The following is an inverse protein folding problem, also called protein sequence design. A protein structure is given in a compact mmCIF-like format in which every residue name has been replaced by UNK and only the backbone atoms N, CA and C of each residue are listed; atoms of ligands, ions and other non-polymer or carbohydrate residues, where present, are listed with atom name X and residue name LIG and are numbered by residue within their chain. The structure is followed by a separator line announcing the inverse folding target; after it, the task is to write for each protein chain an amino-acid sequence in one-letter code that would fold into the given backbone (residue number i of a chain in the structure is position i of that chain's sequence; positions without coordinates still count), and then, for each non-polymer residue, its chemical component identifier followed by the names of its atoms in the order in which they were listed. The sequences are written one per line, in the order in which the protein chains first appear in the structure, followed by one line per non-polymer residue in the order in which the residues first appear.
data_IF_349051422274
#
_entry.id   IF_349051422274
#
_cell.length_a   1.000
_cell.length_b   1.000
_cell.length_c   1.000
_cell.angle_alpha   90.00
_cell.angle_beta   90.00
_cell.angle_gamma   90.00
#
_symmetry.space_group_name_H-M   'P 1'
#
loop_
_entity.id
_entity.type
_entity.pdbx_description
1 polymer ?
#
# COMPACT_ATOMS: atom_id res chain seq x y z
N UNK A 1 -6.05 12.03 -10.95
CA UNK A 1 -6.98 12.28 -11.70
C UNK A 1 -6.09 12.05 -13.14
N UNK A 2 -5.57 13.07 -13.66
CA UNK A 2 -4.26 13.27 -14.57
C UNK A 2 -3.69 12.28 -14.97
N UNK A 3 -2.54 12.13 -14.20
CA UNK A 3 -1.68 10.52 -14.26
C UNK A 3 -2.63 9.37 -14.64
N UNK A 4 -3.73 9.07 -14.03
CA UNK A 4 -4.68 7.85 -14.30
C UNK A 4 -4.84 8.07 -15.96
N UNK A 5 -5.06 9.49 -16.29
CA UNK A 5 -5.53 9.82 -17.31
C UNK A 5 -4.31 9.28 -18.68
N UNK A 6 -3.61 10.03 -18.60
CA UNK A 6 -1.74 9.55 -19.26
C UNK A 6 -2.20 7.82 -19.11
N UNK A 7 -2.18 6.97 -18.21
CA UNK A 7 -1.91 5.68 -18.27
C UNK A 7 -2.42 5.56 -19.09
N UNK A 8 -4.14 5.31 -19.32
CA UNK A 8 -4.74 5.14 -19.92
C UNK A 8 -4.70 5.93 -21.64
N UNK A 9 -4.33 6.82 -21.77
CA UNK A 9 -3.73 7.03 -23.02
C UNK A 9 -2.57 6.36 -23.59
N UNK A 10 -1.78 5.87 -22.78
CA UNK A 10 -0.29 5.28 -23.23
C UNK A 10 -0.82 3.98 -23.50
N UNK A 11 -1.82 3.50 -22.98
CA UNK A 11 -2.56 1.87 -23.77
C UNK A 11 -3.87 2.39 -24.52
N UNK A 12 -3.86 3.29 -24.84
CA UNK A 12 -4.79 3.61 -26.00
C UNK A 12 -3.56 3.56 -27.65
N UNK A 13 -2.73 4.40 -27.39
CA UNK A 13 -1.24 4.62 -27.97
C UNK A 13 -0.19 3.68 -28.63
N UNK A 14 -0.45 2.56 -27.55
CA UNK A 14 0.43 1.19 -27.70
C UNK A 14 -0.59 0.34 -28.78
N UNK A 15 -1.86 0.87 -28.62
CA UNK A 15 -2.77 -0.25 -29.34
C UNK A 15 -2.46 -0.14 -30.74
N UNK A 16 -2.59 1.38 -30.86
CA UNK A 16 -2.72 1.58 -32.15
C UNK A 16 -1.02 1.99 -33.02
N UNK A 17 -0.57 1.28 -32.20
CA UNK A 17 1.25 1.22 -32.99
C UNK A 17 2.02 2.74 -32.70
N UNK A 18 1.34 3.36 -31.92
CA UNK A 18 2.33 4.65 -31.53
C UNK A 18 3.03 4.84 -30.48
N UNK A 19 3.59 5.73 -30.40
CA UNK A 19 4.97 6.12 -29.22
C UNK A 19 3.99 6.85 -28.07
N UNK A 20 4.14 5.83 -26.92
CA UNK A 20 3.24 6.48 -25.66
C UNK A 20 4.07 7.78 -25.26
N UNK A 21 3.24 8.93 -25.25
CA UNK A 21 2.70 10.34 -24.14
C UNK A 21 3.68 9.81 -22.31
N UNK A 22 4.41 10.64 -22.23
CA UNK A 22 4.95 10.62 -20.88
C UNK A 22 5.11 11.74 -20.61
N UNK A 23 4.25 12.32 -19.53
CA UNK A 23 4.17 13.61 -19.26
C UNK A 23 4.28 13.67 -17.23
N UNK A 24 3.32 12.82 -17.11
CA UNK A 24 3.32 12.97 -15.35
C UNK A 24 3.89 11.80 -14.69
N UNK A 25 4.91 10.63 -15.53
CA UNK A 25 5.41 9.89 -15.05
C UNK A 25 7.02 10.07 -15.74
N UNK A 26 8.14 9.69 -15.09
CA UNK A 26 9.50 9.67 -15.08
C UNK A 26 9.85 9.05 -16.45
N UNK A 27 8.82 7.66 -16.94
CA UNK A 27 8.90 6.86 -17.55
C UNK A 27 7.49 6.54 -18.31
N UNK A 28 7.43 5.98 -19.57
CA UNK A 28 6.37 5.12 -20.04
C UNK A 28 5.87 3.83 -18.42
N UNK A 29 4.84 4.16 -18.09
CA UNK A 29 4.24 2.89 -16.79
C UNK A 29 3.08 2.18 -18.08
N UNK A 30 2.97 1.99 -18.88
CA UNK A 30 2.21 1.19 -19.53
C UNK A 30 2.95 -0.19 -20.01
N UNK A 31 2.71 -1.04 -19.67
CA UNK A 31 3.81 -2.23 -19.11
C UNK A 31 5.13 -2.33 -18.75
N UNK A 32 5.22 -1.50 -17.68
CA UNK A 32 6.63 -1.16 -17.27
C UNK A 32 6.41 -1.21 -15.54
N UNK A 33 7.37 -1.30 -14.87
CA UNK A 33 7.65 -0.51 -13.59
C UNK A 33 8.60 0.55 -13.31
N UNK A 34 8.38 1.19 -12.69
CA UNK A 34 9.37 1.96 -12.37
C UNK A 34 9.52 2.31 -10.84
N UNK A 35 10.91 1.91 -10.38
CA UNK A 35 11.52 1.73 -9.44
C UNK A 35 11.42 3.43 -8.92
N UNK A 36 10.65 4.11 -8.73
CA UNK A 36 10.99 5.43 -8.31
C UNK A 36 9.31 6.23 -8.19
N UNK A 37 9.53 6.43 -6.83
CA UNK A 37 8.16 7.37 -6.54
C UNK A 37 8.46 8.54 -5.87
N UNK A 38 8.20 9.90 -5.81
CA UNK A 38 8.97 11.18 -5.42
C UNK A 38 10.42 11.27 -5.83
N UNK A 39 11.02 12.31 -5.89
CA UNK A 39 12.83 12.24 -5.92
C UNK A 39 13.34 11.89 -4.77
N UNK A 40 14.67 11.29 -5.80
CA UNK A 40 15.72 10.57 -4.49
C UNK A 40 16.18 11.75 -3.90
N UNK A 41 16.76 10.98 -2.55
CA UNK A 41 17.22 11.81 -1.29
C UNK A 41 19.15 11.45 -1.52
N UNK A 42 19.76 12.11 -0.55
CA UNK A 42 21.19 12.01 -0.38
C UNK A 42 21.44 10.50 -0.09
N UNK A 43 20.90 9.37 0.74
CA UNK A 43 21.08 8.67 0.97
C UNK A 43 20.61 7.40 0.20
N UNK A 44 20.28 7.80 -1.48
CA UNK A 44 19.70 6.75 -2.38
C UNK A 44 18.36 6.35 -2.18
N UNK A 45 17.76 6.75 -1.40
CA UNK A 45 16.16 6.57 -1.03
C UNK A 45 15.40 7.83 -1.57
N UNK A 46 13.90 7.26 -2.03
CA UNK A 46 13.35 8.71 -2.40
C UNK A 46 12.61 8.64 -1.93
N UNK A 47 11.81 10.12 -1.36
CA UNK A 47 10.97 10.82 -0.55
C UNK A 47 9.66 10.01 -0.28
N UNK A 48 9.42 9.45 -0.67
CA UNK A 48 8.12 8.80 -0.84
C UNK A 48 8.72 7.29 0.22
N UNK A 49 9.80 6.75 0.31
CA UNK A 49 10.69 5.49 0.74
C UNK A 49 10.79 6.45 2.37
N UNK A 50 11.29 7.18 2.35
CA UNK A 50 11.40 8.30 3.47
C UNK A 50 10.00 8.57 4.05
N UNK A 51 9.18 9.23 3.62
CA UNK A 51 7.72 9.08 4.48
C UNK A 51 7.55 8.11 4.76
N UNK A 52 7.83 6.98 4.19
CA UNK A 52 7.22 5.92 5.01
C UNK A 52 8.23 5.46 6.58
N UNK A 53 9.36 5.88 6.34
CA UNK A 53 10.17 5.62 6.89
C UNK A 53 9.71 6.49 8.38
N UNK A 54 9.79 7.72 8.16
CA UNK A 54 9.67 8.88 9.16
C UNK A 54 8.14 9.17 9.91
N UNK A 55 7.17 8.64 8.95
CA UNK A 55 5.86 8.74 9.09
C UNK A 55 5.41 7.40 10.07
N UNK A 56 5.63 6.70 9.75
CA UNK A 56 5.58 5.26 11.04
C UNK A 56 5.96 5.82 11.91
N UNK A 57 7.47 6.40 12.16
CA UNK A 57 7.94 6.46 13.61
C UNK A 57 6.77 7.10 14.70
N UNK A 58 6.66 8.65 13.95
CA UNK A 58 5.86 9.21 14.41
C UNK A 58 4.09 8.96 14.59
N UNK A 59 3.83 8.34 14.22
CA UNK A 59 2.60 7.59 14.07
C UNK A 59 2.25 6.60 14.93
N UNK A 60 2.95 6.28 15.42
CA UNK A 60 3.53 4.84 16.60
C UNK A 60 4.14 5.47 17.76
N UNK A 61 5.23 6.03 17.79
CA UNK A 61 5.13 6.70 18.81
C UNK A 61 6.61 6.25 19.29
N UNK A 62 7.19 4.90 18.42
CA UNK A 62 8.10 4.12 18.81
C UNK A 62 9.26 4.30 17.56
N UNK A 63 10.84 3.69 17.95
CA UNK A 63 11.96 3.26 17.55
C UNK A 63 11.84 2.32 16.54
N UNK A 64 10.59 1.94 15.98
CA UNK A 64 10.27 1.14 14.92
C UNK A 64 11.63 1.52 13.67
N UNK A 65 12.39 0.45 13.14
CA UNK A 65 12.83 0.91 12.35
C UNK A 65 12.43 0.06 10.81
N UNK A 66 11.95 0.86 9.77
CA UNK A 66 11.24 1.45 8.60
C UNK A 66 12.30 1.02 7.48
N UNK A 67 12.27 0.03 6.14
CA UNK A 67 13.08 0.54 4.97
C UNK A 67 12.14 -0.02 4.16
N UNK A 68 11.81 0.77 2.89
CA UNK A 68 10.86 0.32 2.35
C UNK A 68 11.06 0.54 0.52
N UNK A 69 10.93 -0.21 -0.39
CA UNK A 69 10.77 -0.29 -1.74
C UNK A 69 9.77 0.74 -2.57
N UNK A 70 9.61 1.96 -3.58
CA UNK A 70 8.19 2.44 -3.14
C UNK A 70 8.49 2.04 -5.47
N UNK A 71 7.41 1.18 -5.45
CA UNK A 71 7.43 0.99 -7.15
C UNK A 71 6.05 1.51 -7.89
N UNK A 72 5.86 2.06 -8.96
CA UNK A 72 5.22 2.77 -9.65
C UNK A 72 4.99 1.27 -10.48
N UNK A 73 3.46 1.08 -10.52
CA UNK A 73 2.93 -0.10 -11.58
C UNK A 73 1.57 0.63 -12.06
N UNK A 74 1.26 -0.31 -12.99
CA UNK A 74 0.25 0.28 -14.15
C UNK A 74 -1.63 -0.16 -13.36
N UNK A 75 -1.56 -0.03 -12.53
CA UNK A 75 -2.48 -0.14 -11.70
C UNK A 75 -3.05 1.54 -11.66
N UNK A 76 -4.28 1.72 -11.80
CA UNK A 76 -4.93 2.85 -11.97
C UNK A 76 -5.14 2.96 -10.38
N UNK A 77 -5.73 2.38 -9.78
CA UNK A 77 -6.13 2.82 -8.17
C UNK A 77 -6.08 1.53 -7.45
N UNK A 78 -6.03 1.94 -6.41
CA UNK A 78 -5.70 1.20 -4.94
C UNK A 78 -4.11 0.70 -5.00
N UNK A 79 -3.28 0.75 -3.89
CA UNK A 79 -2.10 0.69 -3.73
C UNK A 79 -2.09 -0.90 -3.00
N UNK A 80 -0.71 -1.56 -2.72
CA UNK A 80 -0.61 -2.50 -2.99
C UNK A 80 0.86 -2.99 -2.21
N UNK A 81 0.63 -3.69 -1.07
CA UNK A 81 1.81 -3.70 -0.21
C UNK A 81 2.26 -5.14 -0.23
N UNK A 82 3.37 -5.58 -0.45
CA UNK A 82 4.16 -6.76 0.43
C UNK A 82 4.73 -5.96 1.75
N UNK A 83 4.41 -6.93 2.35
CA UNK A 83 5.02 -6.44 3.83
C UNK A 83 6.01 -7.58 4.88
N UNK A 84 6.71 -7.32 5.46
CA UNK A 84 7.80 -8.26 6.14
C UNK A 84 8.01 -7.72 7.33
N UNK A 85 7.08 -8.12 8.64
CA UNK A 85 7.51 -7.56 10.13
C UNK A 85 8.42 -8.53 10.72
N UNK A 86 9.56 -8.11 11.75
CA UNK A 86 10.12 -8.65 12.73
C UNK A 86 9.14 -8.15 14.37
N UNK A 87 8.76 -9.12 14.68
CA UNK A 87 8.15 -9.00 16.37
C UNK A 87 9.03 -8.83 17.66
N UNK A 88 8.36 -8.54 18.45
CA UNK A 88 10.03 -8.21 19.68
C UNK A 88 9.88 -10.11 20.20
N UNK A 89 8.35 -10.56 20.12
CA UNK A 89 8.42 -12.04 20.74
C UNK A 89 7.70 -12.78 19.25
N UNK A 90 7.77 -14.07 18.69
CA UNK A 90 7.18 -14.67 17.93
C UNK A 90 5.79 -14.74 18.07
N UNK A 91 5.03 -14.77 17.06
CA UNK A 91 3.29 -13.92 17.05
C UNK A 91 3.15 -15.33 15.63
N UNK A 92 2.17 -16.35 16.08
CA UNK A 92 1.45 -17.25 15.34
C UNK A 92 0.84 -17.12 14.23
N UNK A 93 0.46 -17.15 12.43
CA UNK A 93 -0.31 -16.88 12.15
C UNK A 93 -1.43 -17.04 12.34
N UNK A 94 -2.13 -17.51 13.42
CA UNK A 94 -3.62 -17.60 14.27
C UNK A 94 -3.63 -16.47 14.88
N UNK A 95 -2.65 -16.02 15.24
CA UNK A 95 -2.85 -14.59 16.30
C UNK A 95 -2.60 -13.35 15.37
N UNK A 96 -2.00 -13.90 14.49
CA UNK A 96 -1.94 -12.44 13.36
C UNK A 96 -3.42 -12.05 12.92
N UNK A 97 -4.13 -13.39 12.44
CA UNK A 97 -5.17 -13.11 11.42
C UNK A 97 -6.31 -12.73 13.19
N UNK A 98 -6.13 -13.63 14.09
CA UNK A 98 -7.13 -12.96 15.11
C UNK A 98 -6.88 -11.65 15.44
N UNK A 99 -5.32 -11.00 15.74
CA UNK A 99 -5.64 -9.71 15.46
C UNK A 99 -6.23 -8.60 14.80
N UNK A 100 -5.75 -9.29 13.15
CA UNK A 100 -6.16 -8.44 11.96
C UNK A 100 -7.99 -8.42 12.00
N UNK A 101 -8.36 -9.33 12.07
CA UNK A 101 -9.99 -9.53 12.16
C UNK A 101 -10.22 -8.05 13.18
N UNK A 102 -10.22 -8.08 13.85
CA UNK A 102 -10.47 -7.52 15.28
C UNK A 102 -10.13 -5.74 15.01
N UNK A 103 -8.84 -5.32 14.19
CA UNK A 103 -8.53 -4.44 13.68
C UNK A 103 -9.96 -3.39 13.15
N UNK A 104 -10.03 -2.28 13.70
CA UNK A 104 -10.89 -1.11 13.29
C UNK A 104 -10.38 -0.57 12.08
N UNK A 105 -11.57 -1.16 10.53
CA UNK A 105 -11.04 -0.66 9.32
C UNK A 105 -10.28 -1.64 8.29
N UNK A 106 -10.13 -2.50 8.88
CA UNK A 106 -8.96 -3.69 8.05
C UNK A 106 -9.80 -4.97 7.99
N UNK A 107 -10.14 -5.41 6.65
CA UNK A 107 -10.46 -6.86 5.93
C UNK A 107 -9.66 -7.32 6.01
N UNK A 108 -9.83 -8.92 6.66
CA UNK A 108 -9.19 -10.46 6.35
C UNK A 108 -9.71 -11.01 5.08
N UNK A 109 -9.12 -10.84 4.30
CA UNK A 109 -9.42 -11.54 2.72
C UNK A 109 -8.00 -12.54 2.77
N UNK A 110 -8.48 -13.57 3.20
CA UNK A 110 -7.26 -14.77 3.25
C UNK A 110 -7.91 -16.08 3.39
N UNK A 111 -7.74 -16.54 2.18
CA UNK A 111 -8.25 -18.58 1.87
C UNK A 111 -7.83 -18.55 0.46
N UNK A 112 -6.48 -18.84 0.92
CA UNK A 112 -5.61 -19.35 -0.58
C UNK A 112 -6.18 -20.52 -1.04
N UNK A 113 -6.81 -21.26 -0.20
CA UNK A 113 -7.03 -22.62 -1.01
C UNK A 113 -8.26 -22.04 -1.79
N UNK A 114 -8.91 -21.39 -1.85
CA UNK A 114 -10.47 -20.91 -2.52
C UNK A 114 -9.95 -19.53 -3.56
N UNK A 115 -8.44 -19.48 -3.47
CA UNK A 115 -8.24 -18.19 -4.01
C UNK A 115 -8.27 -16.95 -3.89
N UNK A 116 -8.50 -16.70 -2.65
CA UNK A 116 -9.15 -15.41 -1.98
C UNK A 116 -8.14 -14.38 -1.47
N UNK A 117 -7.72 -13.52 -2.03
CA UNK A 117 -6.67 -12.49 -1.43
C UNK A 117 -6.73 -11.37 -2.08
N UNK A 118 -6.28 -10.32 -1.48
CA UNK A 118 -6.64 -8.85 -1.82
C UNK A 118 -5.91 -8.31 -3.01
N UNK A 119 -6.93 -7.78 -3.99
CA UNK A 119 -6.09 -7.63 -5.09
C UNK A 119 -6.94 -5.65 -5.67
N UNK A 120 -6.08 -5.23 -5.92
CA UNK A 120 -6.00 -3.72 -6.03
C UNK A 120 -7.64 -3.67 -7.33
N UNK A 121 -7.40 -4.66 -8.30
CA UNK A 121 -8.69 -4.83 -8.84
C UNK A 121 -10.13 -4.67 -8.33
N UNK A 122 -10.44 -5.20 -7.69
CA UNK A 122 -11.02 -5.58 -6.86
C UNK A 122 -11.84 -4.67 -5.53
N UNK A 123 -10.71 -3.64 -5.28
CA UNK A 123 -11.17 -3.15 -3.72
C UNK A 123 -10.80 -1.47 -4.10
N UNK A 124 -10.60 -0.99 -5.54
CA UNK A 124 -10.61 0.18 -5.88
C UNK A 124 -12.00 0.95 -5.40
N UNK A 125 -11.99 2.08 -4.45
CA UNK A 125 -13.08 2.64 -3.96
C UNK A 125 -14.05 2.27 -2.70
N UNK A 126 -13.37 1.05 -2.59
CA UNK A 126 -13.48 0.50 -1.03
C UNK A 126 -13.11 1.29 -0.01
N UNK A 127 -13.82 1.66 1.36
CA UNK A 127 -13.16 2.10 2.45
C UNK A 127 -12.10 1.47 3.49
N UNK A 128 -12.25 0.09 3.13
CA UNK A 128 -11.29 -0.70 4.17
C UNK A 128 -10.37 -0.73 3.79
N UNK A 129 -8.74 -1.08 4.49
CA UNK A 129 -7.70 -1.93 3.88
C UNK A 129 -7.97 -3.23 3.96
N UNK A 130 -7.67 -4.18 3.12
CA UNK A 130 -7.66 -5.76 3.29
C UNK A 130 -6.49 -6.17 3.41
N UNK A 131 -6.17 -7.43 4.14
CA UNK A 131 -4.92 -8.20 4.55
C UNK A 131 -5.40 -9.40 4.07
N UNK A 132 -4.40 -10.09 3.73
CA UNK A 132 -4.13 -11.67 3.31
C UNK A 132 -2.40 -12.00 3.53
N UNK A 133 -3.04 -13.51 2.42
CA UNK A 133 -1.45 -14.00 2.11
C UNK A 133 -0.69 -14.09 3.35
N UNK A 134 -0.98 -14.09 4.76
CA UNK A 134 -0.14 -13.93 6.11
C UNK A 134 0.27 -15.44 6.31
N UNK A 135 1.64 -15.38 6.22
CA UNK A 135 2.20 -16.27 6.85
C UNK A 135 3.28 -15.97 7.47
N UNK A 136 4.01 -17.33 8.23
CA UNK A 136 5.69 -16.60 8.61
C UNK A 136 6.59 -16.79 8.06
N UNK A 137 7.60 -15.67 8.57
CA UNK A 137 8.46 -15.60 7.55
C UNK A 137 9.92 -16.92 7.77
N UNK A 138 10.39 -16.98 6.33
CA UNK A 138 11.21 -18.46 6.85
C UNK A 138 12.84 -18.12 7.09
N UNK A 139 13.35 -17.03 6.80
CA UNK A 139 14.80 -16.62 7.39
C UNK A 139 14.69 -16.27 9.17
N UNK A 140 13.38 -15.42 9.49
CA UNK A 140 13.34 -15.14 10.45
C UNK A 140 11.75 -16.05 11.81
N UNK A 141 12.25 -16.59 12.95
CA UNK A 141 11.15 -16.98 13.61
C UNK A 141 10.27 -16.33 14.23
N UNK A 142 10.87 -15.04 14.37
CA UNK A 142 9.97 -13.65 14.61
C UNK A 142 9.14 -12.70 14.00
N UNK A 143 9.45 -13.05 12.43
CA UNK A 143 8.70 -12.46 11.53
C UNK A 143 7.69 -13.05 10.84
N UNK A 144 7.02 -12.18 10.66
CA UNK A 144 5.72 -12.94 9.72
C UNK A 144 5.26 -11.59 8.63
N UNK A 145 5.13 -12.24 7.42
CA UNK A 145 4.90 -11.60 5.89
C UNK A 145 2.95 -11.60 5.58
N UNK A 146 2.73 -10.48 5.02
CA UNK A 146 1.90 -10.48 4.86
C UNK A 146 1.57 -9.08 3.62
N UNK A 147 0.03 -9.21 2.76
CA UNK A 147 -0.16 -8.48 1.89
C UNK A 147 -0.95 -7.62 1.51
N UNK A 148 -1.50 -6.14 1.96
CA UNK A 148 -2.43 -5.56 1.87
C UNK A 148 -2.67 -4.83 0.36
N UNK A 149 -3.84 -4.31 0.75
CA UNK A 149 -4.51 -3.50 -0.50
C UNK A 149 -5.67 -2.78 0.11
N UNK A 150 -5.00 -1.49 -0.57
CA UNK A 150 -5.90 -0.32 0.00
C UNK A 150 -6.26 1.20 -1.09
N UNK A 151 -7.62 1.89 -0.86
CA UNK A 151 -7.87 2.40 -1.77
C UNK A 151 -7.23 4.04 -1.36
N UNK A 152 -5.87 4.38 -2.14
CA UNK A 152 -5.38 5.59 -1.73
C UNK A 152 -6.02 6.78 -1.51
N UNK A 153 -6.52 6.62 -2.49
CA UNK A 153 -7.83 8.40 -2.59
C UNK A 153 -8.52 8.49 -1.56
N UNK A 154 -9.51 7.31 -1.26
CA UNK A 154 -10.37 6.99 -0.12
C UNK A 154 -9.30 7.39 1.54
N UNK A 155 -8.88 6.45 1.58
CA UNK A 155 -8.45 5.84 2.87
C UNK A 155 -7.24 6.17 3.02
N UNK A 156 -5.87 6.44 1.79
CA UNK A 156 -4.82 6.89 1.72
C UNK A 156 -5.13 8.69 1.93
N UNK A 157 -6.06 9.20 2.07
CA UNK A 157 -5.95 10.71 2.12
C UNK A 157 -7.57 10.89 2.70
N UNK A 158 -8.76 11.05 1.75
CA UNK A 158 -9.77 11.63 1.99
C UNK A 158 -10.27 11.27 3.55
N UNK A 159 -10.47 10.05 3.40
CA UNK A 159 -11.20 9.15 4.92
C UNK A 159 -10.30 9.27 5.75
N UNK A 160 -9.11 9.27 6.19
CA UNK A 160 -8.31 9.86 7.19
C UNK A 160 -8.53 11.35 7.49
N UNK A 161 -8.63 12.45 6.66
CA UNK A 161 -9.23 13.36 7.40
C UNK A 161 -10.73 13.24 7.80
N UNK A 162 -11.03 13.02 7.50
CA UNK A 162 -12.86 12.44 7.53
C UNK A 162 -13.01 12.09 8.99
N UNK A 163 -12.67 10.95 9.17
CA UNK A 163 -12.08 10.59 10.52
C UNK A 163 -11.58 11.12 11.67
N UNK A 164 -10.40 11.82 11.19
CA UNK A 164 -9.62 12.99 11.72
C UNK A 164 -11.16 13.62 12.49
N UNK A 165 -11.87 14.64 11.71
CA UNK A 165 -12.77 15.04 12.08
C UNK A 165 -13.92 14.81 12.73
N UNK A 166 -14.23 13.65 12.59
CA UNK A 166 -14.96 12.95 13.37
C UNK A 166 -14.84 12.97 14.91
N UNK A 167 -13.66 12.26 14.74
CA UNK A 167 -12.96 12.04 16.22
C UNK A 167 -12.70 13.39 17.20
N UNK A 168 -12.71 14.72 16.28
CA UNK A 168 -12.30 15.85 17.13
C UNK A 168 -13.94 16.36 17.48
N UNK A 169 -14.47 16.42 16.86
CA UNK A 169 -16.41 16.86 16.68
C UNK A 169 -16.63 15.86 17.83
N UNK A 170 -16.34 14.26 17.90
CA UNK A 170 -16.79 13.56 19.35
C UNK A 170 -16.16 14.09 20.62
N UNK A 171 -15.13 14.44 20.42
CA UNK A 171 -14.18 14.63 21.74
C UNK A 171 -14.38 16.16 21.95
N UNK A 172 -15.09 16.90 20.96
CA UNK A 172 -15.38 18.50 21.82
C UNK A 172 -16.61 18.63 22.45
N UNK A 173 -17.30 17.48 23.13
CA UNK A 173 -18.62 17.21 23.64
C UNK A 173 -18.17 16.91 24.59
#
# INVERSE_FOLDING_TARGET
ATAMAELLEQYAQLLRGEEPTVEKFAYQLAYNLIPQVDVFTENGYTKEEMKMYNETRKIMHSDIEVSATCVRVPVLRAHSESIWVETEEAISVAQAREAFEKAEGLVLQDNPANKEYPMPLFLSGKDPVYVGRIRQDLSNPKGLTFWLVGDQIKKGAALNAVQIAEYLVKRAK
#
